data_IF_189981647187
#
_entry.id   IF_189981647187
#
_cell.length_a   1.000
_cell.length_b   1.000
_cell.length_c   1.000
_cell.angle_alpha   90.00
_cell.angle_beta   90.00
_cell.angle_gamma   90.00
#
_symmetry.space_group_name_H-M   'P 1'
#
loop_
_entity.id
_entity.type
_entity.pdbx_description
1 polymer ?
#
# COMPACT_ATOMS: atom_id res chain seq x y z
N UNK A 1 -22.62 -6.81 9.59
CA UNK A 1 -21.33 -7.41 10.60
C UNK A 1 -20.14 -6.67 10.25
N UNK A 2 -18.77 -6.72 11.87
CA UNK A 2 -17.87 -5.83 11.65
C UNK A 2 -17.04 -6.64 10.57
N UNK A 3 -16.00 -5.51 9.77
CA UNK A 3 -14.86 -6.06 8.99
C UNK A 3 -13.60 -6.36 10.18
N UNK A 4 -13.07 -7.66 10.14
CA UNK A 4 -11.81 -7.36 11.22
C UNK A 4 -10.96 -7.24 10.24
N UNK A 5 -9.89 -6.45 11.10
CA UNK A 5 -8.52 -6.28 10.44
C UNK A 5 -7.85 -7.33 9.72
N UNK A 6 -7.77 -8.25 9.45
CA UNK A 6 -7.41 -9.58 8.79
C UNK A 6 -8.38 -9.67 7.25
N UNK A 7 -9.64 -9.22 7.73
CA UNK A 7 -10.27 -8.92 5.84
C UNK A 7 -9.76 -7.41 5.56
N UNK A 8 -9.68 -6.60 6.02
CA UNK A 8 -9.62 -5.33 5.54
C UNK A 8 -7.84 -5.49 5.04
N UNK A 9 -7.22 -6.30 5.35
CA UNK A 9 -5.95 -6.50 4.90
C UNK A 9 -5.84 -7.19 3.53
N UNK A 10 -6.56 -8.47 3.70
CA UNK A 10 -6.79 -8.79 2.60
C UNK A 10 -7.14 -8.27 1.24
N UNK A 11 -8.39 -7.28 1.52
CA UNK A 11 -8.64 -6.36 0.36
C UNK A 11 -7.69 -5.74 0.25
N UNK A 12 -7.04 -4.87 0.91
CA UNK A 12 -5.53 -3.97 0.26
C UNK A 12 -4.96 -4.95 0.05
N UNK A 13 -4.75 -5.94 -0.19
CA UNK A 13 -3.98 -6.35 -0.97
C UNK A 13 -4.66 -7.33 -2.46
N UNK A 14 -5.95 -7.34 -2.33
CA UNK A 14 -6.38 -7.50 -3.67
C UNK A 14 -6.53 -6.37 -4.40
N UNK A 15 -6.52 -5.45 -3.71
CA UNK A 15 -6.57 -4.31 -4.78
C UNK A 15 -5.31 -3.82 -4.95
N UNK A 16 -4.17 -3.63 -4.51
CA UNK A 16 -2.84 -4.16 -4.75
C UNK A 16 -2.11 -4.82 -5.55
N UNK A 17 -2.87 -5.71 -5.81
CA UNK A 17 -2.93 -7.44 -6.57
C UNK A 17 -3.50 -6.49 -8.26
N UNK A 18 -4.46 -6.08 -8.27
CA UNK A 18 -4.98 -5.76 -9.68
C UNK A 18 -4.74 -4.73 -10.22
N UNK A 19 -3.57 -3.76 -9.74
CA UNK A 19 -2.76 -2.52 -9.70
C UNK A 19 -1.83 -2.47 -10.22
N UNK A 20 -1.54 -3.53 -11.92
CA UNK A 20 0.01 -3.43 -12.49
C UNK A 20 1.03 -2.60 -12.10
N UNK A 21 0.86 -1.04 -12.05
CA UNK A 21 1.78 -0.12 -11.54
C UNK A 21 2.64 -0.80 -10.10
N UNK A 22 1.96 -1.20 -9.10
CA UNK A 22 2.32 -1.46 -7.95
C UNK A 22 2.67 -2.89 -8.06
N UNK A 23 3.87 -2.77 -7.55
CA UNK A 23 5.08 -4.46 -7.65
C UNK A 23 4.83 -4.86 -6.16
N UNK A 24 3.74 -5.14 -5.91
CA UNK A 24 3.22 -5.55 -4.43
C UNK A 24 4.22 -6.77 -3.97
N UNK A 25 4.69 -7.70 -4.67
CA UNK A 25 5.84 -8.37 -3.91
C UNK A 25 6.84 -7.86 -3.02
N UNK A 26 7.03 -6.33 -3.49
CA UNK A 26 7.96 -5.63 -2.60
C UNK A 26 7.22 -4.23 -1.83
N UNK A 27 6.44 -4.88 -1.10
CA UNK A 27 5.09 -3.91 -0.40
C UNK A 27 4.91 -4.88 1.01
N UNK A 28 4.49 -4.36 2.17
CA UNK A 28 4.02 -5.15 3.22
C UNK A 28 3.10 -4.65 3.86
N UNK A 29 2.06 -4.61 3.76
CA UNK A 29 0.70 -4.17 4.59
C UNK A 29 0.21 -4.99 5.69
N UNK A 30 -0.04 -3.56 6.79
CA UNK A 30 -0.33 -4.21 7.95
C UNK A 30 -1.37 -3.02 8.40
N UNK A 31 -2.44 -3.63 9.04
CA UNK A 31 -3.92 -2.95 9.15
C UNK A 31 -4.22 -3.10 10.70
N UNK A 32 -4.71 -2.02 11.11
CA UNK A 32 -5.29 -1.87 12.72
C UNK A 32 -6.40 -1.33 13.03
N UNK A 33 -7.03 -1.58 13.18
CA UNK A 33 -8.38 -0.99 13.50
C UNK A 33 -9.20 -0.30 12.44
N UNK A 34 -8.71 -0.47 10.70
CA UNK A 34 -8.81 0.06 9.73
C UNK A 34 -8.02 1.25 9.09
N UNK A 35 -7.25 1.31 10.14
CA UNK A 35 -5.80 2.02 9.87
C UNK A 35 -4.88 1.27 8.71
N UNK A 36 -4.49 1.02 7.46
CA UNK A 36 -3.26 0.75 6.70
C UNK A 36 -2.39 1.34 6.70
N UNK A 37 -1.07 0.97 6.90
CA UNK A 37 0.41 0.80 7.04
C UNK A 37 0.96 0.32 5.76
N UNK A 38 1.20 0.81 4.61
CA UNK A 38 1.96 0.44 3.32
C UNK A 38 3.23 0.77 3.55
N UNK A 39 3.88 -0.18 3.50
CA UNK A 39 5.63 0.08 3.25
C UNK A 39 6.08 -0.90 2.59
N UNK A 40 7.63 -1.08 2.19
CA UNK A 40 8.60 -1.12 1.04
C UNK A 40 9.07 -0.71 0.26
N UNK A 41 9.34 -1.19 -0.90
CA UNK A 41 10.36 -0.53 -2.07
C UNK A 41 9.62 -0.01 -3.60
N UNK A 42 9.80 1.09 -3.79
CA UNK A 42 9.44 0.92 -5.17
C UNK A 42 10.30 1.64 -6.54
N UNK A 43 10.27 1.62 -7.44
CA UNK A 43 11.41 2.63 -8.30
C UNK A 43 10.73 3.89 -8.57
N UNK A 44 9.34 3.96 -8.57
CA UNK A 44 9.24 5.14 -9.54
C UNK A 44 7.96 5.88 -8.02
N UNK A 45 8.28 7.12 -8.47
CA UNK A 45 7.04 7.87 -7.54
C UNK A 45 5.99 7.84 -7.33
N UNK A 46 5.21 7.63 -8.68
CA UNK A 46 3.77 7.23 -8.84
C UNK A 46 3.52 5.93 -8.55
N UNK A 47 4.33 4.80 -8.60
CA UNK A 47 4.23 3.21 -7.82
C UNK A 47 3.61 3.90 -6.21
N UNK A 48 4.54 4.26 -5.65
CA UNK A 48 4.23 4.60 -4.46
C UNK A 48 2.77 5.65 -4.30
N UNK A 49 2.53 6.49 -4.62
CA UNK A 49 1.20 7.03 -4.82
C UNK A 49 0.08 6.17 -5.30
N UNK A 50 0.20 5.48 -6.22
CA UNK A 50 -0.87 4.33 -7.01
C UNK A 50 -0.79 3.45 -5.39
N UNK A 51 -0.29 2.62 -4.57
CA UNK A 51 -0.17 2.42 -3.67
C UNK A 51 -1.02 2.43 -2.49
N UNK A 52 -0.74 3.81 -2.07
CA UNK A 52 -2.05 4.60 -1.35
C UNK A 52 -2.98 4.91 -1.60
N UNK A 53 -3.26 5.29 -2.99
CA UNK A 53 -4.64 5.42 -3.35
C UNK A 53 -5.42 4.00 -3.63
N UNK A 54 -4.70 3.33 -3.97
CA UNK A 54 -5.57 1.75 -4.28
C UNK A 54 -6.00 1.55 -2.35
N UNK A 55 -5.16 1.36 -1.58
CA UNK A 55 -5.73 1.52 -0.40
C UNK A 55 -6.42 2.32 0.15
N UNK A 56 -6.13 3.47 -0.12
CA UNK A 56 -7.59 4.06 0.36
C UNK A 56 -9.04 4.05 -0.07
N UNK A 57 -9.03 2.99 -1.27
CA UNK A 57 -10.28 3.13 -1.70
C UNK A 57 -11.04 1.65 -1.06
N UNK A 58 -10.20 0.79 -0.46
CA UNK A 58 -10.93 -0.12 0.29
C UNK A 58 -11.90 -0.21 1.30
N UNK A 59 -13.26 -0.73 1.16
CA UNK A 59 -14.62 -0.19 2.13
C UNK A 59 -13.41 -0.96 3.47
N UNK A 60 -13.54 0.34 4.78
CA UNK A 60 -13.15 -0.50 5.89
C UNK A 60 -11.92 0.10 6.43
N UNK A 61 -11.53 1.04 5.21
CA UNK A 61 -10.23 1.62 5.37
C UNK A 61 -10.83 2.70 5.69
N UNK A 62 -10.03 3.34 6.93
CA UNK A 62 -10.22 4.98 7.67
C UNK A 62 -8.71 5.54 7.75
N UNK A 63 -7.71 5.34 7.05
CA UNK A 63 -7.05 6.02 7.24
C UNK A 63 -5.47 4.95 6.38
N UNK A 64 -4.44 5.95 5.95
CA UNK A 64 -3.49 5.33 5.12
C UNK A 64 -1.88 5.99 5.44
N UNK A 65 -1.07 5.03 6.45
CA UNK A 65 0.06 5.74 6.59
C UNK A 65 0.56 5.19 5.26
N UNK A 66 1.73 5.56 4.61
CA UNK A 66 2.78 5.28 3.47
C UNK A 66 3.99 5.59 3.75
N UNK A 67 4.67 4.35 4.20
CA UNK A 67 5.78 4.44 4.68
C UNK A 67 6.80 3.61 3.37
N UNK A 68 6.29 3.95 2.34
CA UNK A 68 7.30 3.03 0.98
C UNK A 68 8.11 4.34 0.82
N UNK A 69 9.07 3.32 -0.06
CA UNK A 69 10.37 4.45 0.02
C UNK A 69 10.73 4.06 -1.36
N UNK A 70 11.53 4.83 -1.60
CA UNK A 70 12.33 4.88 -3.33
C UNK A 70 13.45 4.31 -3.19
N UNK A 71 13.90 3.42 -4.21
CA UNK A 71 14.93 2.77 -4.11
C UNK A 71 16.28 3.62 -4.40
N UNK A 72 17.41 2.76 -4.29
CA UNK A 72 18.72 4.06 -4.45
C UNK A 72 18.73 4.69 -5.84
N UNK A 73 18.41 4.01 -6.56
CA UNK A 73 18.34 4.76 -7.77
C UNK A 73 17.26 5.45 -8.21
N UNK A 74 16.63 5.76 -7.60
CA UNK A 74 15.05 6.80 -7.92
C UNK A 74 16.07 7.79 -7.34
N UNK A 75 17.04 8.06 -6.28
CA UNK A 75 17.55 9.12 -5.08
C UNK A 75 18.55 9.21 -5.44
N UNK A 76 19.52 8.84 -6.33
CA UNK A 76 20.81 8.61 -6.53
C UNK A 76 20.63 10.47 -7.44
N UNK A 77 21.00 10.87 -7.50
CA UNK A 77 20.86 12.13 -7.60
C UNK A 77 21.45 13.26 -6.82
N UNK A 78 22.18 13.57 -6.64
CA UNK A 78 22.47 13.83 -6.06
C UNK A 78 23.25 14.10 -6.57
#
# INVERSE_FOLDING_TARGET
MRLQSEDVRMRVLNALHWDLAVPRDRLNVDVENGWVTVSGLVDLPYQRSCAESDAKSVPGVVGVTNLIRLTDMAQSRH
#
